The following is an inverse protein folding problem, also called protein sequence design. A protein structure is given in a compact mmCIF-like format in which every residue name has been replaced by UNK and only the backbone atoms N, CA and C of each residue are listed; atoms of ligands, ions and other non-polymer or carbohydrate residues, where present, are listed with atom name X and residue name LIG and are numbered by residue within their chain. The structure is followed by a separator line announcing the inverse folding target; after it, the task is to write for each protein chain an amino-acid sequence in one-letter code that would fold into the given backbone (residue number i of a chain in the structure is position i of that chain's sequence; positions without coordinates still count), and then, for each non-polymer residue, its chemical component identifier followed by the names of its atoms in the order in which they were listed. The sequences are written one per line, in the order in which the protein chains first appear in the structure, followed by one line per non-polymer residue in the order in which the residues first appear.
data_IF_624797809260
#
_entry.id   IF_624797809260
#
_cell.length_a   1.000
_cell.length_b   1.000
_cell.length_c   1.000
_cell.angle_alpha   90.00
_cell.angle_beta   90.00
_cell.angle_gamma   90.00
#
_symmetry.space_group_name_H-M   'P 1'
#
loop_
_entity.id
_entity.type
_entity.pdbx_description
1 polymer ?
#
# COMPACT_ATOMS: atom_id res chain seq x y z
N UNK A 1 7.37 -5.12 22.35
CA UNK A 1 8.08 -4.18 21.54
C UNK A 1 7.77 -2.76 22.43
N UNK A 2 8.99 -2.57 23.15
CA UNK A 2 9.10 -0.93 23.98
C UNK A 2 8.81 -0.06 22.54
N UNK A 3 8.04 1.14 23.05
CA UNK A 3 6.88 2.58 22.11
C UNK A 3 8.23 2.97 21.70
N UNK A 4 9.41 2.96 22.39
CA UNK A 4 10.88 3.86 22.46
C UNK A 4 11.67 2.89 20.91
N UNK A 5 11.54 1.49 21.00
CA UNK A 5 11.94 1.17 19.58
C UNK A 5 11.09 0.84 18.18
N UNK A 6 9.73 0.85 18.76
CA UNK A 6 8.68 0.58 17.40
C UNK A 6 8.38 1.52 16.57
N UNK A 7 8.24 3.14 17.85
CA UNK A 7 8.21 4.56 16.75
C UNK A 7 9.38 5.07 15.23
N UNK A 8 10.73 4.69 16.10
CA UNK A 8 12.03 4.70 15.38
C UNK A 8 11.53 3.86 14.56
N UNK A 9 11.72 2.76 14.82
CA UNK A 9 11.34 1.60 13.53
C UNK A 9 10.59 1.87 12.79
N UNK A 10 9.37 1.89 13.13
CA UNK A 10 8.44 2.07 11.91
C UNK A 10 8.59 3.71 10.98
N UNK A 11 8.95 4.11 11.44
CA UNK A 11 9.85 5.58 10.71
C UNK A 11 10.63 5.78 10.31
N UNK A 12 11.72 4.70 10.57
CA UNK A 12 12.89 4.63 9.13
C UNK A 12 12.06 3.93 8.65
N UNK A 13 11.31 2.11 8.51
CA UNK A 13 11.14 1.67 7.60
C UNK A 13 10.41 2.52 6.84
N UNK A 14 9.39 3.52 7.37
CA UNK A 14 8.91 4.64 5.93
C UNK A 14 9.81 5.31 5.31
N UNK A 15 10.69 5.54 5.96
CA UNK A 15 11.84 6.22 4.96
C UNK A 15 12.43 6.13 4.02
N UNK A 16 12.54 4.56 4.52
CA UNK A 16 13.48 3.81 3.62
C UNK A 16 12.80 3.27 2.25
N UNK A 17 10.94 3.15 2.41
CA UNK A 17 10.07 2.74 2.31
C UNK A 17 9.61 4.17 1.11
N UNK A 18 9.85 5.39 1.32
CA UNK A 18 10.00 6.33 0.65
C UNK A 18 11.25 6.61 -0.22
N UNK A 19 12.30 6.14 -0.08
CA UNK A 19 13.54 6.39 -0.40
C UNK A 19 13.73 5.20 -1.82
N UNK A 20 13.04 4.05 -1.82
CA UNK A 20 12.83 3.33 -2.15
C UNK A 20 11.26 2.39 -2.26
N UNK A 21 10.50 3.13 -3.50
CA UNK A 21 9.23 3.03 -3.27
C UNK A 21 9.24 1.67 -4.29
N UNK A 22 8.94 0.77 -4.00
CA UNK A 22 8.26 -0.23 -4.76
C UNK A 22 7.70 0.17 -6.46
N UNK A 23 7.12 -0.47 -7.01
CA UNK A 23 6.79 -0.27 -8.54
C UNK A 23 5.46 0.81 -8.70
N UNK A 24 4.93 0.40 -7.70
CA UNK A 24 3.11 0.75 -7.63
C UNK A 24 2.96 1.92 -7.11
N UNK A 25 4.17 2.28 -6.40
CA UNK A 25 3.93 3.68 -5.28
C UNK A 25 4.70 4.53 -6.29
N UNK A 26 5.46 4.39 -6.60
CA UNK A 26 6.56 5.47 -7.32
C UNK A 26 5.61 6.10 -8.16
N UNK A 27 4.98 5.93 -9.08
CA UNK A 27 4.45 6.37 -10.18
C UNK A 27 3.09 7.44 -9.67
N UNK A 28 2.26 6.64 -8.73
CA UNK A 28 1.29 7.02 -8.08
C UNK A 28 1.90 8.53 -7.21
N UNK A 29 2.75 8.53 -6.46
CA UNK A 29 3.41 9.62 -5.35
C UNK A 29 4.29 10.54 -6.40
N UNK A 30 4.80 10.07 -7.38
CA UNK A 30 5.70 11.28 -8.44
C UNK A 30 4.49 11.83 -8.96
N UNK A 31 3.90 11.59 -10.03
CA UNK A 31 2.47 12.21 -10.98
C UNK A 31 1.68 12.85 -9.84
N UNK A 32 1.23 12.78 -8.52
CA UNK A 32 0.99 14.14 -7.89
C UNK A 32 1.59 14.73 -7.05
N UNK A 33 2.62 14.80 -7.00
CA UNK A 33 3.79 15.78 -6.41
C UNK A 33 4.29 16.94 -7.48
N UNK A 34 4.42 16.20 -8.70
CA UNK A 34 5.11 16.55 -10.16
C UNK A 34 4.31 17.11 -11.19
N UNK A 35 3.10 16.36 -11.40
CA UNK A 35 1.90 16.57 -12.38
C UNK A 35 0.91 17.55 -11.98
N UNK A 36 1.22 18.69 -11.25
CA UNK A 36 0.22 19.38 -10.89
C UNK A 36 1.13 20.47 -11.02
N UNK A 37 0.59 21.36 -12.09
CA UNK A 37 1.34 22.50 -12.81
C UNK A 37 1.97 23.76 -12.07
N UNK A 38 1.88 23.69 -10.64
CA UNK A 38 2.19 24.39 -9.37
C UNK A 38 2.69 23.71 -8.27
N UNK A 39 3.79 24.20 -7.88
CA UNK A 39 4.70 23.96 -6.40
C UNK A 39 3.69 24.16 -4.98
N UNK A 40 2.75 24.63 -5.51
CA UNK A 40 1.50 24.86 -4.14
C UNK A 40 0.46 23.78 -4.40
N UNK A 41 -0.07 23.51 -5.52
CA UNK A 41 -0.79 22.09 -5.96
C UNK A 41 -0.13 21.02 -5.86
N UNK A 42 1.14 20.79 -6.08
CA UNK A 42 1.71 19.22 -6.02
C UNK A 42 1.82 19.05 -3.95
N UNK A 43 2.36 20.03 -3.55
CA UNK A 43 2.46 20.06 -1.80
C UNK A 43 1.22 19.57 -1.44
N UNK A 44 0.11 20.24 -2.35
CA UNK A 44 -1.12 19.57 -1.48
C UNK A 44 -1.58 18.73 -1.70
N UNK A 45 -1.57 18.19 -2.73
CA UNK A 45 -1.72 17.14 -3.74
C UNK A 45 -1.10 15.81 -2.80
N UNK A 46 -0.05 15.74 -2.80
CA UNK A 46 1.09 15.00 -1.85
C UNK A 46 0.72 14.99 -0.85
N UNK A 47 0.04 15.97 0.10
CA UNK A 47 0.32 16.11 1.61
C UNK A 47 -1.07 15.53 1.86
N UNK A 48 -2.64 15.77 0.92
CA UNK A 48 -3.79 14.96 0.93
C UNK A 48 -3.69 13.58 0.99
N UNK A 49 -2.42 13.01 -0.32
CA UNK A 49 -2.70 11.63 -0.52
C UNK A 49 -1.91 10.65 0.75
N UNK A 50 -0.71 11.82 1.27
CA UNK A 50 -0.06 10.86 1.91
C UNK A 50 -0.82 10.59 3.55
N UNK A 51 -1.41 12.25 4.17
CA UNK A 51 -2.24 11.83 5.18
C UNK A 51 -3.41 10.89 5.01
N UNK A 52 -4.14 10.65 4.10
CA UNK A 52 -5.33 9.48 3.60
C UNK A 52 -4.51 8.13 3.43
N UNK A 53 -3.59 8.22 3.03
CA UNK A 53 -2.87 6.85 3.23
C UNK A 53 -1.85 6.31 4.26
N UNK A 54 -1.49 7.75 5.18
CA UNK A 54 -1.29 7.48 7.22
C UNK A 54 -2.39 7.12 8.14
N UNK A 55 -3.50 7.63 7.91
CA UNK A 55 -4.53 7.19 8.28
C UNK A 55 -5.48 5.88 8.01
N UNK A 56 -5.39 5.45 6.60
CA UNK A 56 -5.92 4.37 6.35
C UNK A 56 -4.77 3.28 6.99
N UNK A 57 -3.28 3.28 6.81
CA UNK A 57 -2.12 3.07 7.50
C UNK A 57 -2.61 2.28 8.90
N UNK A 58 -2.94 3.35 9.87
CA UNK A 58 -3.37 2.83 11.01
C UNK A 58 -4.58 2.56 11.34
N UNK A 59 -5.25 2.54 10.95
CA UNK A 59 -6.35 2.09 10.63
C UNK A 59 -6.56 0.63 10.39
N UNK A 60 -5.89 0.38 8.96
CA UNK A 60 -5.71 -1.47 8.88
C UNK A 60 -4.40 -2.18 10.19
N UNK A 61 -3.78 -1.04 10.61
CA UNK A 61 -2.68 -1.72 11.60
C UNK A 61 -3.15 -1.82 12.96
N UNK A 62 -4.08 -1.00 13.16
CA UNK A 62 -5.42 -0.91 14.28
C UNK A 62 -5.67 -2.43 14.35
N UNK A 63 -6.77 -2.84 13.05
CA UNK A 63 -7.45 -3.76 12.68
C UNK A 63 -6.51 -5.18 12.49
N UNK A 64 -5.24 -5.29 12.22
CA UNK A 64 -4.56 -6.61 12.34
C UNK A 64 -3.95 -6.35 13.72
N UNK A 65 -3.90 -5.63 14.49
CA UNK A 65 -3.38 -5.66 16.49
C UNK A 65 -4.64 -6.80 16.69
N UNK A 66 -6.40 -5.93 16.54
CA UNK A 66 -7.64 -6.65 16.62
C UNK A 66 -7.04 -7.85 16.67
N UNK A 67 -7.61 -8.33 15.63
CA UNK A 67 -7.01 -9.31 14.38
C UNK A 67 -6.30 -10.57 15.04
N UNK A 68 -5.07 -10.13 15.20
CA UNK A 68 -3.66 -11.11 15.13
C UNK A 68 -3.43 -11.47 16.49
N UNK A 69 -4.01 -10.01 18.11
CA UNK A 69 -3.46 -10.36 19.00
C UNK A 69 -4.41 -11.85 19.66
N UNK A 70 -5.20 -11.99 19.41
CA UNK A 70 -6.04 -13.26 19.51
C UNK A 70 -6.06 -14.42 19.00
N UNK A 71 -5.29 -14.43 17.46
CA UNK A 71 -4.53 -15.44 16.90
C UNK A 71 -2.99 -15.67 16.97
N UNK A 72 -2.20 -15.36 17.82
CA UNK A 72 -0.71 -14.96 17.70
C UNK A 72 -0.45 -15.98 18.76
N UNK A 73 -0.71 -16.50 19.21
CA UNK A 73 -1.09 -17.38 20.44
C UNK A 73 -1.15 -19.24 19.95
N UNK A 74 -1.71 -19.14 19.14
CA UNK A 74 -2.31 -20.81 18.21
C UNK A 74 -1.01 -21.40 16.78
N UNK A 75 0.16 -21.84 17.13
CA UNK A 75 0.94 -21.63 16.04
C UNK A 75 -0.04 -22.79 15.14
N UNK A 76 -0.72 -23.51 14.92
CA UNK A 76 -1.62 -24.20 14.18
C UNK A 76 -2.12 -23.36 12.74
N UNK A 77 -2.79 -21.85 13.03
CA UNK A 77 -3.41 -21.20 12.62
C UNK A 77 -2.26 -20.50 11.65
N UNK A 78 -0.98 -20.18 11.95
CA UNK A 78 0.11 -19.84 11.66
C UNK A 78 0.61 -20.52 10.53
N UNK A 79 0.57 -21.81 10.81
CA UNK A 79 0.69 -22.95 9.94
C UNK A 79 -0.16 -22.46 8.65
N UNK A 80 -1.79 -22.99 8.76
CA UNK A 80 -1.94 -23.05 7.55
C UNK A 80 -2.02 -21.54 7.29
N UNK A 81 -2.05 -20.72 7.55
CA UNK A 81 -2.41 -19.33 6.45
C UNK A 81 -0.94 -19.25 5.89
N UNK A 82 0.02 -19.67 6.18
CA UNK A 82 1.13 -19.89 5.49
C UNK A 82 1.06 -21.12 4.68
N UNK A 83 0.84 -22.11 4.67
CA UNK A 83 0.35 -23.44 3.55
C UNK A 83 -1.06 -22.24 2.65
N UNK A 84 -1.33 -21.44 2.52
CA UNK A 84 -2.76 -20.84 1.95
C UNK A 84 -2.01 -20.16 0.71
N UNK A 85 -0.94 -19.30 1.80
CA UNK A 85 -0.74 -18.10 1.34
C UNK A 85 0.30 -18.53 0.41
N UNK A 86 1.25 -19.04 0.30
CA UNK A 86 2.31 -19.99 -0.06
C UNK A 86 1.80 -20.39 -1.34
N UNK A 87 0.79 -21.56 -1.23
CA UNK A 87 -0.05 -22.34 -2.49
C UNK A 87 -0.56 -21.35 -3.53
N UNK A 88 -0.95 -20.32 -2.90
CA UNK A 88 -1.89 -19.28 -4.01
C UNK A 88 -0.76 -18.66 -4.53
N UNK A 89 0.68 -17.89 -3.88
CA UNK A 89 1.45 -17.95 -4.82
C UNK A 89 2.56 -18.32 -5.89
N UNK A 90 2.82 -19.67 -5.37
CA UNK A 90 2.95 -20.95 -6.17
C UNK A 90 1.81 -21.33 -7.27
N UNK A 91 0.49 -21.06 -7.30
CA UNK A 91 0.19 -21.20 -7.97
C UNK A 91 -0.33 -19.81 -9.15
N UNK A 92 -0.33 -18.66 -8.71
CA UNK A 92 -0.06 -17.43 -9.15
C UNK A 92 1.13 -17.43 -9.98
N UNK A 93 1.96 -17.66 -9.45
CA UNK A 93 3.43 -17.76 -9.94
C UNK A 93 3.77 -18.71 -11.32
N UNK A 94 3.12 -19.79 -11.38
CA UNK A 94 2.63 -21.13 -12.12
C UNK A 94 1.91 -20.48 -13.41
N UNK A 95 0.87 -19.49 -12.92
CA UNK A 95 0.10 -19.14 -13.67
C UNK A 95 0.82 -18.25 -14.71
N UNK A 96 1.20 -17.27 -14.13
CA UNK A 96 1.96 -16.32 -14.64
C UNK A 96 3.60 -16.50 -15.50
N UNK A 97 4.28 -17.81 -15.55
CA UNK A 97 4.82 -18.33 -15.40
C UNK A 97 4.35 -19.00 -17.51
N UNK A 98 3.65 -19.78 -17.10
CA UNK A 98 2.32 -20.70 -18.06
C UNK A 98 2.06 -19.72 -19.17
N UNK A 99 1.41 -18.77 -18.70
CA UNK A 99 0.44 -18.40 -19.42
C UNK A 99 1.21 -16.74 -19.86
N UNK A 100 1.64 -16.43 -19.38
CA UNK A 100 2.38 -15.08 -19.85
C UNK A 100 1.40 -13.92 -19.78
N UNK A 101 0.17 -13.94 -19.51
CA UNK A 101 -0.46 -12.93 -19.33
C UNK A 101 -1.54 -12.55 -17.86
N UNK A 102 -1.86 -11.87 -17.59
CA UNK A 102 -1.97 -11.08 -15.92
C UNK A 102 -3.34 -10.90 -16.22
N UNK A 103 -4.74 -11.71 -15.82
CA UNK A 103 -5.89 -11.07 -16.35
C UNK A 103 -5.96 -9.86 -15.03
N UNK A 104 -6.36 -8.50 -16.41
CA UNK A 104 -7.00 -7.50 -15.70
C UNK A 104 -9.02 -7.64 -15.80
N UNK A 105 -9.46 -7.30 -14.69
CA UNK A 105 -10.71 -7.60 -14.52
C UNK A 105 -11.56 -7.00 -16.06
N UNK A 106 -11.57 -7.62 -16.99
CA UNK A 106 -12.69 -6.83 -18.03
C UNK A 106 -12.24 -6.41 -19.48
N UNK A 107 -10.41 -5.86 -19.85
CA UNK A 107 -10.30 -5.43 -20.87
C UNK A 107 -8.87 -6.01 -20.97
N UNK A 108 -8.17 -6.84 -22.04
CA UNK A 108 -7.16 -6.74 -23.01
C UNK A 108 -7.26 -5.67 -23.62
N UNK A 109 -6.01 -4.50 -23.15
CA UNK A 109 -5.56 -3.60 -23.64
C UNK A 109 -4.28 -4.01 -25.22
N UNK A 110 -4.88 -4.02 -26.24
CA UNK A 110 -4.07 -3.70 -27.59
C UNK A 110 -3.35 -2.22 -27.06
N UNK A 111 -1.66 -1.79 -27.83
CA UNK A 111 -1.17 -0.79 -27.70
C UNK A 111 -2.08 0.36 -27.95
N UNK A 112 -2.22 1.48 -27.22
CA UNK A 112 -3.21 2.58 -26.69
C UNK A 112 -2.41 3.01 -28.53
N UNK A 113 -3.50 3.58 -29.14
CA UNK A 113 -3.50 4.44 -30.49
C UNK A 113 -3.32 5.96 -29.74
N UNK A 114 -1.97 6.24 -29.93
CA UNK A 114 -1.69 7.95 -29.27
C UNK A 114 -3.09 8.86 -29.78
N UNK A 115 -3.90 9.14 -28.93
CA UNK A 115 -4.99 9.70 -29.16
C UNK A 115 -5.13 11.23 -29.43
N UNK A 116 -4.58 11.83 -31.08
CA UNK A 116 -4.26 13.25 -30.79
C UNK A 116 -6.02 13.89 -30.47
N UNK A 117 -6.50 13.67 -29.17
CA UNK A 117 -6.69 14.89 -28.65
C UNK A 117 -5.78 15.21 -27.31
N UNK A 118 -4.46 15.70 -27.11
CA UNK A 118 -3.77 16.50 -26.41
C UNK A 118 -4.77 17.94 -25.71
N UNK A 119 -5.76 17.61 -25.90
CA UNK A 119 -6.96 18.99 -24.53
C UNK A 119 -6.17 18.96 -23.91
N UNK A 120 -5.87 20.05 -22.84
CA UNK A 120 -5.17 20.68 -21.85
C UNK A 120 -5.84 19.43 -20.78
N UNK A 121 -5.13 18.93 -20.24
CA UNK A 121 -5.09 17.85 -18.71
C UNK A 121 -6.55 18.25 -18.09
N UNK A 122 -7.49 17.41 -17.76
CA UNK A 122 -8.67 17.90 -16.98
C UNK A 122 -8.35 18.41 -15.99
N UNK A 123 -8.47 19.56 -15.18
CA UNK A 123 -8.31 20.00 -13.57
C UNK A 123 -8.82 18.26 -13.29
N UNK A 124 -7.87 17.69 -12.29
CA UNK A 124 -8.48 16.52 -11.21
C UNK A 124 -9.14 17.36 -10.32
N UNK A 125 -9.67 16.91 -9.93
CA UNK A 125 -10.53 17.36 -8.78
C UNK A 125 -10.06 17.09 -6.69
N UNK A 126 -10.41 18.73 -6.22
CA UNK A 126 -9.38 18.70 -5.16
C UNK A 126 -9.15 17.32 -4.03
N UNK A 127 -10.02 16.81 -3.96
CA UNK A 127 -10.40 15.57 -3.08
C UNK A 127 -9.42 14.02 -4.09
N UNK A 128 -9.27 14.00 -4.93
CA UNK A 128 -9.12 12.61 -5.45
C UNK A 128 -7.79 12.65 -4.81
N UNK A 129 -6.48 13.06 -4.51
CA UNK A 129 -5.64 12.57 -3.70
C UNK A 129 -5.56 12.00 -2.74
N UNK A 130 -6.99 12.28 -1.47
CA UNK A 130 -7.45 11.96 -0.99
C UNK A 130 -8.01 10.60 -0.78
N UNK A 131 -8.84 10.31 -1.66
CA UNK A 131 -9.82 9.25 -2.26
C UNK A 131 -8.62 7.83 -2.66
N UNK A 132 -7.65 8.46 -3.50
CA UNK A 132 -6.50 7.55 -3.80
C UNK A 132 -5.58 7.32 -2.73
N UNK A 133 -5.38 8.12 -2.16
CA UNK A 133 -4.18 7.70 -1.12
C UNK A 133 -5.05 6.82 -0.43
N UNK A 134 -6.11 6.86 0.18
CA UNK A 134 -7.22 5.93 1.33
C UNK A 134 -6.81 4.48 0.03
N UNK A 135 -7.54 4.55 -0.82
CA UNK A 135 -8.05 2.98 -1.58
C UNK A 135 -6.69 2.46 -1.69
N UNK A 136 -5.67 3.58 -1.89
CA UNK A 136 -4.02 2.66 -2.05
C UNK A 136 -3.54 2.25 -1.13
N UNK A 137 -3.68 2.82 0.37
CA UNK A 137 -3.30 2.18 1.46
C UNK A 137 -3.90 0.51 1.53
N UNK A 138 -5.10 0.20 1.23
CA UNK A 138 -5.21 -1.01 1.01
C UNK A 138 -4.25 -2.11 0.64
N UNK A 139 -3.56 -1.37 -0.06
CA UNK A 139 -2.55 -2.57 -1.09
C UNK A 139 -1.58 -3.25 -0.24
N UNK A 140 -1.28 -4.60 -0.48
CA UNK A 140 -0.73 -5.52 -0.22
C UNK A 140 0.88 -5.58 -0.45
N UNK A 141 2.06 -4.81 -0.05
CA UNK A 141 3.19 -4.79 -0.08
C UNK A 141 4.35 -5.33 0.71
N UNK A 142 5.64 -5.29 0.83
CA UNK A 142 6.51 -5.99 1.83
C UNK A 142 6.51 -5.14 3.26
N UNK A 143 6.57 -3.74 3.06
CA UNK A 143 6.25 -2.56 4.02
C UNK A 143 5.25 -3.13 5.01
N UNK A 144 3.85 -2.89 4.53
CA UNK A 144 2.57 -3.09 4.46
C UNK A 144 2.75 -4.46 5.62
N UNK A 145 3.64 -5.56 5.12
CA UNK A 145 3.43 -6.93 5.38
C UNK A 145 4.10 -6.51 6.88
N UNK A 146 5.11 -5.91 7.21
CA UNK A 146 6.11 -5.93 8.46
C UNK A 146 5.35 -5.26 9.28
N UNK A 147 4.63 -4.26 8.60
CA UNK A 147 3.55 -3.21 9.75
C UNK A 147 2.73 -3.85 10.01
N UNK A 148 1.87 -4.99 9.91
CA UNK A 148 0.55 -5.55 10.51
C UNK A 148 1.02 -6.70 10.86
N UNK A 149 2.00 -7.57 10.78
CA UNK A 149 2.64 -8.87 10.86
C UNK A 149 3.23 -9.08 12.47
N UNK A 150 4.14 -7.70 12.02
CA UNK A 150 5.67 -7.97 13.18
C UNK A 150 5.53 -6.80 13.78
N UNK A 151 5.22 -5.19 13.31
CA UNK A 151 5.22 -4.43 14.18
C UNK A 151 3.81 -3.96 15.21
N UNK A 152 2.62 -4.08 14.60
CA UNK A 152 1.40 -4.05 15.42
C UNK A 152 1.46 -5.23 15.78
N UNK A 153 1.14 -6.53 15.93
CA UNK A 153 1.17 -7.48 17.06
C UNK A 153 2.22 -6.95 18.24
N UNK A 154 3.44 -6.35 17.67
CA UNK A 154 4.40 -6.46 19.01
C UNK A 154 3.95 -5.52 20.01
N UNK A 155 3.17 -4.55 19.55
CA UNK A 155 2.89 -3.87 20.50
C UNK A 155 2.09 -3.92 21.88
N UNK A 156 2.15 -3.27 23.12
CA UNK A 156 1.69 -3.78 24.16
C UNK A 156 0.22 -3.48 24.44
N UNK A 157 -0.26 -2.20 23.94
CA UNK A 157 -1.61 -1.99 23.52
C UNK A 157 -2.55 -1.44 22.83
N UNK A 158 -3.31 -1.68 22.81
CA UNK A 158 -4.22 -1.36 21.31
C UNK A 158 -4.50 0.47 21.56
N UNK A 159 -4.29 1.33 22.43
CA UNK A 159 -4.78 2.32 23.09
C UNK A 159 -2.88 3.25 22.71
N UNK A 160 -1.86 2.67 22.87
CA UNK A 160 -0.44 3.16 22.73
C UNK A 160 0.39 2.45 21.64
N UNK A 161 -0.81 1.60 20.67
CA UNK A 161 -0.52 0.94 19.79
C UNK A 161 -0.46 1.83 18.17
#
# INVERSE_FOLDING_TARGET
MSLLLALPTAFLLGMTHGITPDEHTWPITFSYSVGSYSSRGGRQAGFLFSAAFTLQRAIASELAFLALSAFQFSPRWEYIVYLVVGSVMVASGLYILRRGKVIHLGHVHGPVPESEDSKSPRSLPPYMPLVHGFIAGWGVGAFALIVYTVLAPAMSSAWIG
#
